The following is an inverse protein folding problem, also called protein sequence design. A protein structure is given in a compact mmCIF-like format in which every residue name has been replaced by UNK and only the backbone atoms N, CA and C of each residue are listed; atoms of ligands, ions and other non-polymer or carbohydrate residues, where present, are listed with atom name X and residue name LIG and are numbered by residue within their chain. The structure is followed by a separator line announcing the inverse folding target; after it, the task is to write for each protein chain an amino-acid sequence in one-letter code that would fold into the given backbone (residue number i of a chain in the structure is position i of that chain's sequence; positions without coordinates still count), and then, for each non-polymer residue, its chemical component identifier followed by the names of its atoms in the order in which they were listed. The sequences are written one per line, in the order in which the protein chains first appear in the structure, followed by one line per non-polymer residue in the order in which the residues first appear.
data_IF_038721726779
#
_entry.id   IF_038721726779
#
_cell.length_a   1.000
_cell.length_b   1.000
_cell.length_c   1.000
_cell.angle_alpha   90.00
_cell.angle_beta   90.00
_cell.angle_gamma   90.00
#
_symmetry.space_group_name_H-M   'P 1'
#
loop_
_entity.id
_entity.type
_entity.pdbx_description
1 polymer ?
#
# COMPACT_ATOMS: atom_id res chain seq x y z
N UNK A 1 3.73 9.21 10.89
CA UNK A 1 3.03 9.53 11.68
C UNK A 1 2.76 10.82 11.86
N UNK A 2 1.58 11.51 11.52
CA UNK A 2 0.78 12.48 11.37
C UNK A 2 1.48 13.45 12.55
N UNK A 3 1.67 13.02 13.90
CA UNK A 3 2.18 13.95 15.23
C UNK A 3 3.22 14.43 14.84
N UNK A 4 4.37 13.60 14.37
CA UNK A 4 5.64 13.75 13.78
C UNK A 4 6.10 14.95 12.97
N UNK A 5 4.88 14.70 11.61
CA UNK A 5 4.98 15.73 10.43
C UNK A 5 4.67 17.16 11.54
N UNK A 6 3.29 17.30 11.84
CA UNK A 6 3.08 18.35 12.58
C UNK A 6 3.87 19.12 13.54
N UNK A 7 4.84 18.37 14.74
CA UNK A 7 5.63 18.51 14.76
C UNK A 7 6.95 19.22 14.28
N UNK A 8 7.33 18.51 13.39
CA UNK A 8 8.22 19.44 12.46
C UNK A 8 7.73 20.44 11.54
N UNK A 9 6.80 20.82 11.06
CA UNK A 9 6.00 21.87 10.56
C UNK A 9 6.43 22.87 11.78
N UNK A 10 5.87 22.83 12.72
CA UNK A 10 5.70 23.71 13.73
C UNK A 10 7.38 24.17 13.90
N UNK A 11 8.41 23.25 13.87
CA UNK A 11 10.07 24.03 14.12
C UNK A 11 10.75 24.61 12.87
N UNK A 12 9.55 23.88 11.69
CA UNK A 12 10.43 24.85 10.59
C UNK A 12 9.56 26.28 10.30
N UNK A 13 8.26 26.59 10.69
CA UNK A 13 7.93 27.77 10.87
C UNK A 13 8.37 28.57 11.59
N UNK A 14 8.92 28.03 13.15
CA UNK A 14 9.96 28.86 13.97
C UNK A 14 10.95 29.83 12.87
N UNK A 15 11.32 29.09 12.13
CA UNK A 15 12.52 29.89 10.96
C UNK A 15 12.12 30.60 9.84
N UNK A 16 10.59 30.33 9.67
CA UNK A 16 10.28 31.17 8.29
C UNK A 16 10.58 30.27 7.35
N UNK A 17 10.09 28.63 7.54
CA UNK A 17 10.41 27.38 6.34
C UNK A 17 9.03 26.95 6.26
N UNK A 18 8.65 27.52 4.87
CA UNK A 18 7.20 26.90 4.30
C UNK A 18 7.30 25.32 4.46
N UNK A 19 6.35 24.27 4.81
CA UNK A 19 7.02 23.09 4.68
C UNK A 19 5.15 22.16 4.03
N UNK A 20 5.50 21.18 2.88
CA UNK A 20 4.72 20.22 2.82
C UNK A 20 5.26 19.12 3.17
N UNK A 21 4.36 17.99 3.57
CA UNK A 21 4.27 16.55 3.39
C UNK A 21 3.85 15.73 1.70
N UNK A 22 4.17 15.09 1.75
CA UNK A 22 4.40 14.20 0.33
C UNK A 22 4.62 13.18 -0.13
N UNK A 23 4.13 12.09 1.28
CA UNK A 23 3.76 10.71 0.65
C UNK A 23 3.37 10.23 -0.13
N UNK A 24 3.97 9.33 -1.25
CA UNK A 24 3.55 8.55 -2.31
C UNK A 24 2.99 7.35 -2.24
N UNK A 25 2.19 7.02 -3.01
CA UNK A 25 1.42 5.27 -2.73
C UNK A 25 1.38 5.40 -4.16
N UNK A 26 1.14 3.75 -4.98
CA UNK A 26 0.78 2.97 -5.85
C UNK A 26 2.33 2.36 -6.22
N UNK A 27 3.41 1.33 -5.11
CA UNK A 27 4.08 0.80 -5.73
C UNK A 27 5.70 1.10 -6.41
N UNK A 28 6.52 0.69 -6.18
CA UNK A 28 7.57 0.38 -6.94
C UNK A 28 7.94 0.95 -7.80
N UNK A 29 6.83 -0.17 -8.70
CA UNK A 29 7.03 0.06 -10.31
C UNK A 29 6.52 1.22 -11.16
N UNK A 30 5.30 1.86 -10.27
CA UNK A 30 5.00 3.38 -10.86
C UNK A 30 5.92 4.69 -10.12
N UNK A 31 6.73 4.35 -9.36
CA UNK A 31 7.78 5.22 -8.70
C UNK A 31 9.07 5.04 -10.17
N UNK A 32 9.55 3.78 -10.26
CA UNK A 32 10.44 3.57 -11.49
C UNK A 32 10.07 4.73 -12.84
N UNK A 33 8.50 4.25 -13.02
CA UNK A 33 8.15 4.80 -13.90
C UNK A 33 7.79 6.35 -14.17
N UNK A 34 7.50 6.81 -12.92
CA UNK A 34 7.08 8.24 -12.62
C UNK A 34 5.88 8.40 -12.91
N UNK A 35 4.88 7.38 -12.23
CA UNK A 35 3.49 7.75 -12.36
C UNK A 35 2.90 7.18 -11.43
N UNK A 36 3.92 7.85 -10.36
CA UNK A 36 3.41 7.46 -8.95
C UNK A 36 2.40 8.41 -8.24
N UNK A 37 1.74 8.14 -7.14
CA UNK A 37 0.33 9.25 -6.98
C UNK A 37 0.82 9.63 -5.48
N UNK A 38 0.85 11.03 -5.49
CA UNK A 38 1.34 11.76 -4.14
C UNK A 38 0.12 12.51 -3.63
N UNK A 39 -0.20 12.34 -2.12
CA UNK A 39 -0.63 13.09 -1.23
C UNK A 39 -0.07 14.04 -0.62
N UNK A 40 -0.63 14.94 -0.78
CA UNK A 40 0.05 16.71 -0.31
C UNK A 40 -0.73 17.55 0.95
N UNK A 41 -0.15 17.20 1.83
CA UNK A 41 -0.97 18.43 2.28
C UNK A 41 0.27 19.55 3.18
N UNK A 42 -0.61 20.87 3.44
CA UNK A 42 -0.02 22.05 3.59
C UNK A 42 -0.66 22.99 3.37
N UNK A 43 0.49 24.54 3.57
CA UNK A 43 -0.59 25.69 2.91
C UNK A 43 -1.09 25.43 1.40
N UNK A 44 -1.83 26.09 1.30
CA UNK A 44 -2.00 26.01 -0.47
C UNK A 44 -1.08 26.58 -1.65
N UNK A 45 -1.32 27.93 -0.75
CA UNK A 45 -0.19 28.75 -1.19
C UNK A 45 1.25 28.39 -1.64
N UNK A 46 1.95 27.20 -0.57
CA UNK A 46 3.11 26.37 -1.01
C UNK A 46 2.51 25.30 -1.85
N UNK A 47 1.71 24.73 -1.82
CA UNK A 47 1.59 23.57 -3.07
C UNK A 47 1.22 24.01 -4.03
N UNK A 48 0.70 25.25 -4.65
CA UNK A 48 1.32 25.77 -5.24
C UNK A 48 2.14 26.20 -6.52
N UNK A 49 3.21 26.83 -5.17
CA UNK A 49 4.34 27.22 -6.05
C UNK A 49 5.46 25.79 -5.69
N UNK A 50 5.02 24.61 -5.27
CA UNK A 50 5.61 23.67 -5.04
C UNK A 50 5.10 22.64 -6.59
N UNK A 51 3.68 22.48 -7.31
CA UNK A 51 3.27 22.26 -8.26
C UNK A 51 4.24 21.55 -9.06
N UNK A 52 4.57 22.62 -9.72
CA UNK A 52 5.94 22.26 -10.92
C UNK A 52 6.78 21.20 -10.84
N UNK A 53 7.33 21.01 -9.13
CA UNK A 53 8.32 20.43 -8.95
C UNK A 53 7.39 18.48 -8.81
N UNK A 54 6.19 18.64 -8.46
CA UNK A 54 5.65 17.49 -7.93
C UNK A 54 4.88 16.97 -9.42
N UNK A 55 4.25 17.53 -10.02
CA UNK A 55 4.16 17.11 -11.33
C UNK A 55 5.33 16.13 -12.24
N UNK A 56 6.95 16.63 -11.75
CA UNK A 56 7.07 15.86 -12.66
C UNK A 56 8.15 14.76 -12.05
N UNK A 57 7.49 14.47 -10.30
CA UNK A 57 7.38 13.46 -9.26
C UNK A 57 6.59 12.15 -9.87
N UNK A 58 5.64 13.02 -9.83
CA UNK A 58 4.56 11.63 -9.75
C UNK A 58 3.40 12.27 -10.66
N UNK A 59 2.41 11.47 -11.37
CA UNK A 59 1.27 11.72 -12.16
C UNK A 59 -0.05 11.97 -11.37
N UNK A 60 -0.40 11.28 -10.52
CA UNK A 60 -1.92 11.80 -9.95
C UNK A 60 -1.74 12.37 -8.20
N UNK A 61 -1.83 14.25 -8.32
CA UNK A 61 -1.35 14.78 -7.05
C UNK A 61 -2.71 15.21 -6.75
N UNK A 62 -2.73 14.68 -5.21
CA UNK A 62 -3.68 14.84 -4.25
C UNK A 62 -3.48 15.58 -2.99
N UNK A 63 -4.26 17.25 -3.27
CA UNK A 63 -4.29 18.50 -2.38
C UNK A 63 -5.39 17.34 -0.97
N UNK A 64 -4.68 17.47 0.10
CA UNK A 64 -5.30 17.04 1.42
C UNK A 64 -5.46 18.05 2.27
N UNK A 65 -5.17 18.96 1.97
CA UNK A 65 -5.16 20.32 3.07
C UNK A 65 -4.31 20.69 3.87
N UNK A 66 -4.73 20.47 5.20
CA UNK A 66 -3.27 21.12 6.39
C UNK A 66 -2.74 19.92 6.83
N UNK A 67 -1.39 20.00 6.74
CA UNK A 67 -0.67 19.22 7.46
C UNK A 67 -1.10 18.29 8.76
N UNK A 68 -0.73 16.87 8.36
CA UNK A 68 -0.95 15.54 9.26
C UNK A 68 -2.21 14.83 8.34
N UNK A 69 -2.40 15.72 7.27
CA UNK A 69 -4.04 14.81 6.21
C UNK A 69 -3.60 13.55 5.43
N UNK A 70 -2.40 14.45 4.78
CA UNK A 70 -1.73 13.60 3.80
C UNK A 70 -0.81 11.95 4.67
N UNK A 71 -0.18 12.46 5.64
CA UNK A 71 0.42 11.39 6.59
C UNK A 71 -0.72 10.10 7.40
N UNK A 72 -2.31 10.59 7.51
CA UNK A 72 -3.41 10.08 7.93
C UNK A 72 -4.06 9.57 6.71
N UNK A 73 -4.00 9.45 5.91
CA UNK A 73 -4.40 9.12 4.37
C UNK A 73 -3.74 8.21 4.00
N UNK A 74 -2.52 8.20 3.93
CA UNK A 74 -1.38 6.86 3.55
C UNK A 74 -1.74 5.99 4.28
N UNK A 75 -1.35 6.11 6.02
CA UNK A 75 -2.20 5.08 6.80
C UNK A 75 -3.14 4.48 6.87
N UNK A 76 -3.96 5.02 5.95
CA UNK A 76 -5.23 4.41 6.18
C UNK A 76 -5.50 3.61 4.76
N UNK A 77 -4.44 4.14 3.73
CA UNK A 77 -4.42 3.19 2.05
C UNK A 77 -3.65 2.23 2.55
N UNK A 78 -2.70 2.27 3.18
CA UNK A 78 -1.45 0.98 3.48
C UNK A 78 -2.47 0.14 4.30
N UNK A 79 -3.39 0.37 5.40
CA UNK A 79 -4.07 -0.47 6.29
C UNK A 79 -5.40 -1.07 5.04
N UNK A 80 -5.29 -0.61 3.95
CA UNK A 80 -6.80 -1.31 3.42
C UNK A 80 -5.94 -2.32 2.00
N UNK A 81 -4.83 -1.71 2.16
CA UNK A 81 -3.73 -2.62 0.71
C UNK A 81 -3.26 -3.77 1.68
N UNK A 82 -2.98 -3.69 3.23
CA UNK A 82 -2.44 -5.04 3.91
C UNK A 82 -3.81 -5.95 4.21
N UNK A 83 -4.99 -5.54 4.21
CA UNK A 83 -6.31 -6.40 4.53
C UNK A 83 -6.51 -6.56 3.39
N UNK A 84 -6.76 -6.51 1.99
CA UNK A 84 -6.44 -6.84 0.78
C UNK A 84 -6.20 -7.92 0.42
N UNK A 85 -4.90 -7.54 0.98
CA UNK A 85 -3.56 -8.81 0.32
C UNK A 85 -3.97 -10.48 1.50
N UNK A 86 -4.68 -9.89 2.68
CA UNK A 86 -4.25 -11.34 3.28
C UNK A 86 -5.97 -11.70 3.04
N UNK A 87 -7.05 -11.43 2.79
CA UNK A 87 -7.70 -11.75 2.08
C UNK A 87 -7.98 -12.55 0.98
N UNK A 88 -7.43 -11.49 0.29
CA UNK A 88 -6.62 -12.06 -1.49
C UNK A 88 -6.28 -13.53 -1.62
N UNK A 89 -5.68 -13.81 -0.22
CA UNK A 89 -4.43 -15.23 -0.24
C UNK A 89 -5.50 -16.57 0.27
N UNK A 90 -6.67 -15.60 1.26
CA UNK A 90 -7.76 -16.86 1.57
C UNK A 90 -8.55 -17.14 0.56
N UNK A 91 -8.74 -16.08 -0.50
CA UNK A 91 -10.05 -16.64 -1.43
C UNK A 91 -9.28 -16.94 -2.57
N UNK A 92 -7.95 -16.92 -2.88
CA UNK A 92 -7.04 -17.45 -3.82
C UNK A 92 -7.38 -19.28 -3.44
N UNK A 93 -7.11 -19.50 -2.18
CA UNK A 93 -6.80 -20.81 -1.57
C UNK A 93 -7.79 -21.32 -1.87
N UNK A 94 -9.51 -20.93 -1.46
CA UNK A 94 -10.66 -21.22 -1.62
C UNK A 94 -10.72 -21.70 -2.87
N UNK A 95 -10.79 -20.66 -3.91
CA UNK A 95 -10.48 -20.93 -5.71
C UNK A 95 -9.55 -22.18 -5.39
N UNK A 96 -8.24 -22.02 -5.37
CA UNK A 96 -7.66 -23.77 -5.59
C UNK A 96 -7.80 -24.86 -4.64
N UNK A 97 -8.50 -24.95 -3.81
CA UNK A 97 -8.67 -25.85 -3.04
C UNK A 97 -10.19 -26.49 -3.58
N UNK A 98 -11.12 -25.66 -4.05
CA UNK A 98 -12.12 -26.31 -4.88
C UNK A 98 -12.14 -26.71 -6.32
N UNK A 99 -10.35 -26.98 -6.53
CA UNK A 99 -10.29 -27.30 -7.94
C UNK A 99 -10.22 -25.82 -9.28
N UNK A 100 -10.53 -25.17 -8.82
CA UNK A 100 -10.59 -23.81 -9.57
C UNK A 100 -8.93 -23.73 -10.36
N UNK A 101 -8.79 -23.43 -11.50
CA UNK A 101 -7.53 -22.69 -12.18
C UNK A 101 -7.52 -21.40 -11.86
N UNK A 102 -6.08 -20.92 -11.52
CA UNK A 102 -6.29 -19.84 -10.46
C UNK A 102 -5.50 -18.54 -11.43
N UNK A 103 -5.55 -19.13 -12.59
CA UNK A 103 -5.21 -17.92 -13.70
C UNK A 103 -6.59 -17.30 -14.40
N UNK A 104 -7.70 -18.48 -14.20
CA UNK A 104 -9.03 -18.26 -14.47
C UNK A 104 -9.80 -17.39 -12.85
N UNK A 105 -9.68 -17.81 -11.73
CA UNK A 105 -9.37 -17.25 -10.70
C UNK A 105 -9.35 -15.85 -10.50
N UNK A 106 -8.18 -15.30 -10.74
CA UNK A 106 -7.62 -14.32 -11.18
C UNK A 106 -8.21 -13.11 -12.34
N UNK A 107 -8.38 -13.50 -13.05
CA UNK A 107 -9.48 -12.93 -14.38
C UNK A 107 -10.84 -12.74 -13.55
N UNK A 108 -11.32 -13.80 -12.68
CA UNK A 108 -12.39 -13.61 -12.32
C UNK A 108 -12.97 -12.23 -11.38
N UNK A 109 -11.57 -12.02 -10.27
CA UNK A 109 -12.06 -11.34 -9.88
C UNK A 109 -11.15 -10.08 -9.65
N UNK A 110 -10.68 -9.72 -11.22
CA UNK A 110 -10.18 -8.41 -11.62
C UNK A 110 -11.32 -8.19 -12.24
N UNK A 111 -12.29 -8.82 -12.66
CA UNK A 111 -14.01 -7.80 -13.49
C UNK A 111 -15.03 -8.26 -12.96
N UNK A 112 -14.51 -8.47 -11.29
CA UNK A 112 -15.60 -8.37 -10.19
C UNK A 112 -15.58 -7.32 -9.27
N UNK A 113 -17.04 -6.96 -8.45
CA UNK A 113 -16.45 -5.96 -7.21
C UNK A 113 -15.39 -6.39 -5.95
N UNK A 114 -15.10 -7.47 -5.90
CA UNK A 114 -13.94 -8.04 -5.15
C UNK A 114 -12.89 -7.90 -6.12
N UNK A 115 -12.54 -7.11 -6.64
CA UNK A 115 -11.42 -6.54 -6.95
C UNK A 115 -10.52 -5.14 -6.16
N UNK A 116 -9.25 -5.23 -6.07
CA UNK A 116 -8.64 -4.29 -5.84
C UNK A 116 -7.19 -3.53 -6.47
N UNK A 117 -6.44 -2.71 -6.32
CA UNK A 117 -5.07 -2.54 -6.88
C UNK A 117 -3.95 -3.68 -6.35
N UNK A 118 -3.97 -4.08 -4.74
CA UNK A 118 -3.22 -5.00 -4.46
C UNK A 118 -3.60 -6.56 -5.32
N UNK A 119 -4.86 -6.99 -5.77
CA UNK A 119 -5.68 -7.80 -6.55
C UNK A 119 -4.82 -7.70 -8.02
N UNK A 120 -4.31 -6.98 -8.51
CA UNK A 120 -4.05 -6.61 -10.01
C UNK A 120 -3.03 -6.64 -9.84
N UNK A 121 -1.96 -6.20 -9.06
CA UNK A 121 -0.77 -6.10 -8.53
C UNK A 121 0.30 -7.35 -7.84
N UNK A 122 0.14 -7.51 -6.46
CA UNK A 122 0.57 -8.26 -5.49
C UNK A 122 0.10 -9.90 -5.48
N UNK A 123 -0.93 -10.50 -6.35
CA UNK A 123 -1.66 -11.33 -6.81
C UNK A 123 -0.85 -12.02 -8.01
N UNK A 124 0.12 -11.34 -8.77
CA UNK A 124 0.52 -11.58 -10.05
C UNK A 124 2.05 -12.60 -9.06
N UNK A 125 2.87 -11.80 -8.10
CA UNK A 125 3.66 -11.91 -7.69
C UNK A 125 3.98 -13.82 -6.75
N UNK A 126 2.22 -13.31 -5.86
CA UNK A 126 2.28 -14.50 -5.28
C UNK A 126 1.86 -16.17 -6.40
N UNK A 127 1.03 -15.73 -7.64
CA UNK A 127 0.73 -16.69 -8.40
C UNK A 127 2.26 -17.01 -9.12
N UNK A 128 3.17 -16.76 -9.44
CA UNK A 128 4.37 -16.64 -10.13
C UNK A 128 5.35 -17.15 -8.83
N UNK A 129 5.29 -17.13 -7.63
CA UNK A 129 6.04 -17.30 -6.61
C UNK A 129 6.84 -16.55 -6.15
N UNK A 130 7.65 -15.88 -6.47
CA UNK A 130 8.41 -14.47 -6.04
C UNK A 130 8.35 -14.08 -4.99
N UNK A 131 7.01 -13.12 -4.86
CA UNK A 131 6.72 -12.73 -3.74
C UNK A 131 7.18 -11.84 -3.66
N UNK A 132 7.94 -11.12 -4.92
CA UNK A 132 8.72 -9.60 -4.70
C UNK A 132 8.15 -8.20 -5.17
N UNK A 133 7.16 -7.81 -4.15
CA UNK A 133 7.03 -6.62 -4.32
C UNK A 133 7.41 -5.30 -3.72
N UNK A 134 8.52 -5.32 -3.31
CA UNK A 134 9.55 -4.39 -3.09
C UNK A 134 9.21 -3.37 -1.53
N UNK A 135 8.52 -4.29 -0.98
CA UNK A 135 7.67 -3.32 0.38
C UNK A 135 7.94 -4.82 1.76
N UNK A 136 8.85 -4.61 2.69
CA UNK A 136 9.17 -5.55 3.43
C UNK A 136 8.02 -5.76 4.70
N UNK A 137 8.34 -6.72 4.91
CA UNK A 137 7.29 -7.18 6.60
C UNK A 137 7.56 -5.88 7.57
N UNK A 138 8.76 -5.71 7.87
CA UNK A 138 8.58 -4.48 8.76
C UNK A 138 8.24 -3.45 8.47
N UNK A 139 7.87 -2.77 7.04
CA UNK A 139 7.59 -1.41 7.02
C UNK A 139 5.92 -1.84 7.25
N UNK A 140 5.21 -3.00 6.69
CA UNK A 140 3.75 -3.50 7.08
C UNK A 140 3.48 -3.19 8.32
N UNK A 141 4.23 -3.75 9.10
CA UNK A 141 4.28 -4.04 10.79
C UNK A 141 4.08 -2.69 10.75
N UNK A 142 4.66 -1.71 10.78
CA UNK A 142 5.35 -0.56 11.21
C UNK A 142 3.69 -0.15 10.55
N UNK A 143 3.05 0.22 9.45
CA UNK A 143 2.02 0.91 8.74
C UNK A 143 0.79 0.59 9.43
N UNK A 144 0.49 -0.71 9.74
CA UNK A 144 -0.33 -1.37 10.53
C UNK A 144 -0.81 -1.04 11.76
N UNK A 145 0.78 -0.54 12.48
CA UNK A 145 1.16 -0.49 14.00
C UNK A 145 0.54 1.32 13.68
N UNK A 146 0.74 1.82 12.84
CA UNK A 146 0.53 3.53 13.18
C UNK A 146 -1.27 3.17 12.68
N UNK A 147 -1.83 2.60 11.92
CA UNK A 147 -3.11 2.77 11.89
C UNK A 147 -4.00 2.28 13.20
N UNK A 148 -3.40 1.09 13.82
CA UNK A 148 -3.95 0.89 15.21
C UNK A 148 -3.47 2.50 16.11
N UNK A 149 -2.62 2.88 16.47
CA UNK A 149 -2.14 3.75 16.78
C UNK A 149 -3.65 5.10 16.85
N UNK A 150 -3.82 5.47 15.44
CA UNK A 150 -4.87 5.71 15.54
C UNK A 150 -6.09 5.82 15.82
N UNK A 151 -6.56 4.52 15.43
CA UNK A 151 -7.91 4.28 16.14
C UNK A 151 -7.66 4.02 17.49
N UNK A 152 -7.21 3.94 18.34
CA UNK A 152 -7.11 3.94 19.73
C UNK A 152 -7.30 4.95 20.25
N UNK A 153 -6.05 6.29 19.43
CA UNK A 153 -6.69 7.86 19.81
C UNK A 153 -7.93 8.24 19.30
N UNK A 154 -8.32 7.51 18.39
CA UNK A 154 -10.09 7.86 18.23
C UNK A 154 -10.82 7.14 18.64
N UNK A 155 -10.12 6.39 19.87
CA UNK A 155 -11.69 5.32 20.47
C UNK A 155 -12.39 4.45 19.72
N UNK A 156 -11.80 4.00 18.36
CA UNK A 156 -12.57 3.32 16.93
C UNK A 156 -12.64 1.68 17.13
N UNK A 157 -13.28 1.19 17.62
CA UNK A 157 -13.28 -0.69 17.82
C UNK A 157 -12.67 -0.92 16.54
N UNK A 158 -11.70 -1.47 16.08
CA UNK A 158 -10.89 -1.52 14.62
C UNK A 158 -10.76 -3.02 14.58
N UNK A 159 -11.59 -4.18 15.03
CA UNK A 159 -11.18 -5.54 14.89
C UNK A 159 -10.40 -6.08 14.22
N UNK A 160 -10.65 -5.09 13.08
CA UNK A 160 -10.02 -6.23 11.88
C UNK A 160 -8.77 -5.84 11.86
N UNK A 161 -8.32 -4.44 12.00
CA UNK A 161 -6.88 -3.79 12.29
C UNK A 161 -6.17 -4.83 13.12
N UNK A 162 -6.53 -5.15 14.46
CA UNK A 162 -5.75 -5.81 15.47
C UNK A 162 -6.03 -7.35 15.01
N UNK A 163 -6.42 -8.21 14.06
CA UNK A 163 -6.96 -9.49 13.35
C UNK A 163 -5.23 -9.26 12.51
N UNK A 164 -5.19 -8.30 11.73
CA UNK A 164 -4.49 -7.84 10.89
C UNK A 164 -3.12 -7.66 11.60
N UNK A 165 -2.47 -6.77 12.45
CA UNK A 165 -1.63 -7.12 13.24
C UNK A 165 -0.91 -8.49 13.78
N UNK A 166 -1.94 -8.79 14.45
CA UNK A 166 -1.47 -9.89 14.90
C UNK A 166 -0.88 -11.28 13.90
N UNK A 167 -1.41 -10.98 12.51
CA UNK A 167 -1.01 -11.63 11.29
C UNK A 167 0.45 -11.18 11.00
N UNK A 168 0.35 -10.34 10.66
CA UNK A 168 1.65 -9.54 9.83
C UNK A 168 3.27 -9.92 11.25
N UNK A 169 2.54 -9.72 11.95
CA UNK A 169 3.85 -10.27 13.27
C UNK A 169 4.35 -11.40 13.54
N UNK A 170 3.42 -12.08 13.52
CA UNK A 170 3.31 -13.38 12.90
C UNK A 170 4.23 -13.79 11.89
N UNK A 171 3.99 -13.26 11.26
CA UNK A 171 4.75 -13.51 9.37
C UNK A 171 5.95 -13.03 9.94
N UNK A 172 6.21 -11.74 10.51
CA UNK A 172 7.73 -11.29 10.20
C UNK A 172 8.66 -12.04 11.34
N UNK A 173 7.55 -12.70 12.29
CA UNK A 173 8.29 -13.66 13.37
C UNK A 173 8.88 -14.99 12.65
N UNK A 174 7.87 -15.34 12.03
CA UNK A 174 8.24 -16.52 10.61
C UNK A 174 9.29 -16.27 9.95
N UNK A 175 9.43 -15.32 9.17
CA UNK A 175 9.82 -15.41 8.05
C UNK A 175 11.19 -14.17 7.69
N UNK A 176 11.05 -13.44 8.98
CA UNK A 176 11.80 -12.27 9.24
C UNK A 176 11.37 -11.24 8.63
N UNK A 177 12.20 -9.84 9.63
CA UNK A 177 11.77 -8.57 8.75
C UNK A 177 11.79 -8.25 7.71
N UNK A 178 12.93 -8.93 7.39
CA UNK A 178 13.18 -8.18 5.68
C UNK A 178 12.07 -9.06 4.67
N UNK A 179 11.64 -10.17 5.03
CA UNK A 179 10.93 -10.19 3.80
C UNK A 179 10.37 -9.48 3.40
N UNK A 180 9.78 -10.11 1.78
CA UNK A 180 8.68 -9.45 1.16
C UNK A 180 7.16 -9.66 2.09
N UNK A 181 5.95 -8.48 1.81
CA UNK A 181 5.06 -8.21 2.45
C UNK A 181 3.93 -9.36 2.34
N UNK A 182 4.65 -9.86 1.07
CA UNK A 182 3.65 -10.94 -0.13
C UNK A 182 3.91 -12.40 0.77
N UNK A 183 5.06 -12.22 1.02
CA UNK A 183 5.09 -13.94 2.26
C UNK A 183 4.66 -13.62 3.22
N UNK A 184 2.91 -13.02 3.86
CA UNK A 184 2.72 -13.15 4.93
C UNK A 184 1.54 -14.40 4.31
N UNK A 185 1.44 -14.54 2.74
CA UNK A 185 0.52 -15.51 2.63
C UNK A 185 1.04 -17.08 2.33
N UNK A 186 2.37 -16.84 2.54
CA UNK A 186 2.82 -18.48 3.06
C UNK A 186 2.41 -18.80 4.47
N UNK A 187 1.67 -18.17 5.06
CA UNK A 187 1.00 -18.69 6.21
C UNK A 187 -0.30 -19.56 5.71
N UNK A 188 -0.76 -19.06 4.69
CA UNK A 188 -2.16 -20.25 4.73
C UNK A 188 -1.44 -21.21 3.41
N UNK A 189 -0.37 -20.80 2.52
CA UNK A 189 0.33 -21.72 2.08
C UNK A 189 0.62 -23.07 2.83
N UNK A 190 1.09 -22.71 4.07
CA UNK A 190 1.85 -23.50 5.28
C UNK A 190 0.71 -24.55 5.86
N UNK A 191 -0.44 -23.57 6.31
CA UNK A 191 -1.49 -24.01 7.38
C UNK A 191 -2.11 -25.24 6.01
N UNK A 192 -2.70 -24.89 5.09
CA UNK A 192 -3.00 -25.40 3.90
C UNK A 192 -2.66 -26.64 2.97
N UNK A 193 -1.09 -26.51 3.76
CA UNK A 193 0.02 -27.86 2.56
C UNK A 193 -0.01 -27.68 0.98
N UNK A 194 -0.62 -26.34 0.43
CA UNK A 194 -0.71 -26.25 -0.80
C UNK A 194 -0.54 -24.64 -0.91
N UNK A 195 0.21 -24.77 -2.71
CA UNK A 195 0.79 -23.35 -2.96
C UNK A 195 0.26 -23.07 -3.87
N UNK A 196 0.04 -21.25 -4.21
CA UNK A 196 -0.96 -20.47 -5.09
C UNK A 196 0.29 -20.58 -5.75
N UNK A 197 0.06 -21.52 -7.21
CA UNK A 197 0.87 -21.13 -8.32
C UNK A 197 -0.05 -21.50 -9.77
N UNK A 198 0.30 -20.48 -10.41
CA UNK A 198 -0.35 -20.50 -11.85
C UNK A 198 0.76 -20.02 -12.66
N UNK A 199 1.07 -20.52 -13.78
CA UNK A 199 2.06 -20.22 -15.19
C UNK A 199 1.39 -18.70 -15.81
N UNK A 200 2.43 -18.19 -16.20
CA UNK A 200 2.54 -17.08 -17.19
C UNK A 200 2.28 -15.96 -16.10
N UNK A 201 2.81 -15.60 -15.21
CA UNK A 201 2.70 -14.28 -14.05
C UNK A 201 4.03 -13.66 -14.00
N UNK A 202 4.09 -12.56 -13.81
CA UNK A 202 5.38 -11.99 -13.69
C UNK A 202 6.49 -12.23 -12.78
N UNK A 203 7.49 -12.28 -12.38
CA UNK A 203 8.49 -12.33 -11.32
C UNK A 203 8.61 -10.89 -10.65
N UNK A 204 8.09 -9.89 -11.49
CA UNK A 204 8.54 -8.29 -11.36
C UNK A 204 7.15 -7.63 -11.36
N UNK A 205 6.66 -6.98 -10.87
CA UNK A 205 5.93 -6.02 -11.59
C UNK A 205 6.87 -4.61 -12.32
N UNK A 206 6.06 -4.07 -13.39
CA UNK A 206 6.20 -3.39 -14.30
C UNK A 206 5.20 -2.24 -14.96
N UNK A 207 5.48 -1.16 -14.61
CA UNK A 207 4.50 -0.38 -15.52
C UNK A 207 4.87 -0.21 -16.53
N UNK A 208 4.23 -0.63 -17.47
CA UNK A 208 4.35 -0.29 -18.89
C UNK A 208 3.65 1.19 -19.32
N UNK A 209 2.95 1.94 -18.68
CA UNK A 209 2.67 2.95 -19.19
C UNK A 209 3.54 3.99 -19.36
N UNK A 210 3.69 4.77 -20.28
CA UNK A 210 4.40 5.99 -20.70
C UNK A 210 4.48 6.95 -19.74
N UNK A 211 5.37 7.31 -19.11
CA UNK A 211 5.19 8.80 -17.65
C UNK A 211 4.36 9.50 -18.58
N UNK A 212 3.25 10.31 -17.64
CA UNK A 212 2.14 10.72 -17.76
C UNK A 212 2.98 12.57 -17.27
N UNK A 213 2.38 13.47 -17.39
CA UNK A 213 2.75 14.04 -17.22
C UNK A 213 1.80 14.47 -15.57
N UNK A 214 2.64 15.12 -14.55
CA UNK A 214 1.52 15.60 -12.89
C UNK A 214 0.43 16.52 -13.38
N UNK A 215 -0.81 16.02 -12.54
CA UNK A 215 -2.39 16.62 -12.84
C UNK A 215 -2.65 16.53 -11.23
N UNK A 216 -3.20 17.63 -10.79
CA UNK A 216 -3.92 17.75 -9.49
C UNK A 216 -5.31 17.34 -9.56
N UNK A 217 -5.73 16.70 -8.35
CA UNK A 217 -7.00 16.09 -8.87
C UNK A 217 -7.97 16.55 -7.93
N UNK A 218 -8.98 16.82 -8.86
CA UNK A 218 -10.15 17.97 -8.08
C UNK A 218 -10.97 17.31 -8.22
N UNK A 219 -11.98 17.88 -6.97
CA UNK A 219 -13.29 17.02 -6.95
C UNK A 219 -14.27 18.02 -6.63
#
# INVERSE_FOLDING_TARGET
DEEEMIRLSNLCQKKNIETLEAPVTGGQHRAESGNISILVSGKKKTFNKAFNLLSNIGHNILYCGKIGNASTLKVVTNYLASINLLSLGEALMVCKKYGLDLKTSYHGIAISSGNSFVHETESQLILNGSYNVGFSMDLVCKDVGLFNKLTNKYNIKADISKLLNRKFKLGKKKYGGQAQSTSIIKLIEDSSNTKLRAKNFPKILTDNEEKKQGVEIKF
#
